data_IF_041487218967
#
_entry.id   IF_041487218967
#
_cell.length_a   1.000
_cell.length_b   1.000
_cell.length_c   1.000
_cell.angle_alpha   90.00
_cell.angle_beta   90.00
_cell.angle_gamma   90.00
#
_symmetry.space_group_name_H-M   'P 1'
#
loop_
_entity.id
_entity.type
_entity.pdbx_description
1 polymer ?
#
# COMPACT_ATOMS: atom_id res chain seq x y z
N UNK A 1 -8.44 5.43 -19.32
CA UNK A 1 -9.00 6.62 -19.36
C UNK A 1 -9.40 6.39 -17.45
N UNK A 2 -10.79 5.62 -16.95
CA UNK A 2 -11.36 6.07 -16.18
C UNK A 2 -10.70 5.51 -14.84
N UNK A 3 -9.91 4.59 -14.70
CA UNK A 3 -8.80 4.53 -13.13
C UNK A 3 -8.21 5.93 -12.90
N UNK A 4 -7.73 6.86 -13.72
CA UNK A 4 -7.63 7.89 -13.56
C UNK A 4 -8.95 9.02 -12.93
N UNK A 5 -9.88 8.68 -13.13
CA UNK A 5 -11.06 9.79 -12.61
C UNK A 5 -11.45 10.01 -11.01
N UNK A 6 -11.24 8.72 -10.42
CA UNK A 6 -11.20 8.33 -9.23
C UNK A 6 -10.04 7.87 -8.62
N UNK A 7 -9.37 8.59 -7.84
CA UNK A 7 -7.80 8.30 -6.97
C UNK A 7 -7.90 7.87 -5.49
N UNK A 8 -9.15 8.44 -4.78
CA UNK A 8 -10.01 7.67 -3.59
C UNK A 8 -10.41 6.71 -4.05
N UNK A 9 -10.60 5.76 -4.86
CA UNK A 9 -10.78 4.38 -4.65
C UNK A 9 -9.91 3.47 -4.87
N UNK A 10 -8.80 3.76 -5.51
CA UNK A 10 -7.37 3.34 -5.44
C UNK A 10 -7.40 3.79 -4.04
N UNK A 11 -6.96 4.77 -3.33
CA UNK A 11 -6.14 4.91 -2.08
C UNK A 11 -7.07 3.79 -1.42
N UNK A 12 -8.49 3.89 -1.03
CA UNK A 12 -9.14 3.06 -0.18
C UNK A 12 -9.07 1.21 -0.21
N UNK A 13 -8.74 1.18 -1.94
CA UNK A 13 -8.69 -0.02 -1.70
C UNK A 13 -6.49 -0.34 -1.33
N UNK A 14 -6.00 0.51 -1.53
CA UNK A 14 -4.86 0.04 -1.19
C UNK A 14 -4.70 0.31 0.61
N UNK A 15 -5.73 1.08 1.01
CA UNK A 15 -5.83 1.47 2.93
C UNK A 15 -5.94 0.21 3.10
N UNK A 16 -6.88 -0.34 2.57
CA UNK A 16 -7.41 -1.60 3.35
C UNK A 16 -7.15 -3.12 2.82
N UNK A 17 -6.16 -2.77 2.02
CA UNK A 17 -4.93 -4.04 1.52
C UNK A 17 -4.20 -3.60 2.84
N UNK A 18 -3.38 -2.75 3.21
CA UNK A 18 -2.69 -2.28 4.51
C UNK A 18 -2.99 -2.66 5.41
N UNK A 19 -4.17 -2.63 5.52
CA UNK A 19 -5.10 -2.96 7.31
C UNK A 19 -5.07 -4.56 7.29
N UNK A 20 -5.47 -5.04 5.93
CA UNK A 20 -5.98 -6.74 6.32
C UNK A 20 -3.97 -7.62 6.48
N UNK A 21 -3.38 -6.73 6.03
CA UNK A 21 -1.70 -6.89 5.91
C UNK A 21 -1.20 -6.61 7.30
N UNK A 22 -1.21 -5.94 7.91
CA UNK A 22 -1.01 -5.36 9.02
C UNK A 22 -0.04 -6.07 9.89
N UNK A 23 -0.37 -7.14 10.34
CA UNK A 23 -0.01 -8.69 10.74
C UNK A 23 1.29 -9.42 9.87
N UNK A 24 1.36 -9.24 8.76
CA UNK A 24 2.01 -10.25 8.14
C UNK A 24 3.33 -9.31 7.31
N UNK A 25 2.87 -7.98 7.17
CA UNK A 25 3.74 -6.86 6.22
C UNK A 25 3.76 -5.60 7.38
N UNK A 26 5.03 -5.03 6.93
CA UNK A 26 5.18 -3.40 6.93
C UNK A 26 4.83 -2.76 6.25
N UNK A 27 3.87 -1.48 6.33
CA UNK A 27 3.75 -0.27 5.25
C UNK A 27 5.36 0.42 5.26
N UNK A 28 6.02 0.57 3.81
CA UNK A 28 7.48 1.41 3.52
C UNK A 28 6.67 3.17 3.21
N UNK A 29 5.88 2.75 2.42
CA UNK A 29 5.48 3.71 1.69
C UNK A 29 4.05 4.10 1.82
N UNK A 30 3.69 5.11 2.11
CA UNK A 30 1.90 5.12 1.67
C UNK A 30 1.57 5.25 0.45
N UNK A 31 0.41 4.54 0.03
CA UNK A 31 -0.10 5.40 -1.44
C UNK A 31 0.16 6.23 -1.80
N UNK A 32 0.46 6.43 -3.29
CA UNK A 32 0.87 7.55 -3.98
C UNK A 32 0.42 7.19 -5.32
N UNK A 33 0.54 8.23 -6.29
CA UNK A 33 0.31 8.02 -7.48
C UNK A 33 2.09 8.86 -8.18
N UNK A 34 2.06 7.71 -9.38
CA UNK A 34 3.48 7.93 -10.10
C UNK A 34 2.86 7.84 -11.66
N UNK A 35 2.89 8.77 -12.01
CA UNK A 35 2.02 8.62 -13.57
C UNK A 35 0.62 8.66 -13.45
N UNK A 36 0.43 7.27 -13.91
CA UNK A 36 -1.21 7.25 -14.08
C UNK A 36 -1.81 5.77 -12.94
N UNK A 37 -0.58 5.68 -12.26
CA UNK A 37 -0.71 4.62 -11.44
C UNK A 37 -0.27 5.07 -9.90
N UNK A 38 -1.45 4.36 -8.91
CA UNK A 38 -1.15 4.29 -7.50
C UNK A 38 -0.52 3.42 -7.07
N UNK A 39 0.44 3.40 -6.37
CA UNK A 39 1.42 2.03 -5.55
C UNK A 39 1.52 2.63 -3.95
N UNK A 40 2.01 1.43 -3.11
CA UNK A 40 2.27 1.66 -2.34
C UNK A 40 3.47 0.76 -1.51
N UNK A 41 4.57 0.53 -1.23
CA UNK A 41 5.83 -0.34 -0.76
C UNK A 41 5.60 -0.91 0.69
N UNK A 42 5.14 -2.49 0.48
CA UNK A 42 5.11 -3.52 1.43
C UNK A 42 6.38 -3.85 1.43
N UNK A 43 7.04 -4.40 2.89
CA UNK A 43 8.06 -5.64 3.56
C UNK A 43 7.40 -6.54 3.75
N UNK A 44 7.67 -7.77 4.00
CA UNK A 44 7.42 -9.16 4.87
C UNK A 44 7.83 -8.83 6.54
N UNK A 45 7.28 -8.30 7.56
CA UNK A 45 7.05 -8.71 8.91
C UNK A 45 8.49 -9.42 8.96
N UNK A 46 9.18 -9.81 9.15
CA UNK A 46 10.46 -10.35 9.64
C UNK A 46 10.54 -10.42 11.20
N UNK A 47 10.06 -11.17 12.11
CA UNK A 47 9.58 -11.81 13.33
C UNK A 47 11.25 -12.08 13.47
N UNK A 48 11.84 -10.64 13.65
CA UNK A 48 13.18 -11.02 14.54
C UNK A 48 13.96 -11.08 13.29
N UNK A 49 14.33 -9.37 12.94
CA UNK A 49 15.77 -9.22 12.78
C UNK A 49 16.44 -8.18 15.08
N UNK A 50 16.63 -9.64 15.46
CA UNK A 50 17.15 -8.68 16.63
C UNK A 50 18.71 -8.57 16.36
N UNK A 51 19.35 -7.79 16.35
CA UNK A 51 20.36 -7.18 16.54
C UNK A 51 20.73 -6.62 17.74
#
# INVERSE_FOLDING_TARGET
>A
GREMAHPDIGRRILQRLVEELGELATQETVPRMEGNTMHTILSRRVAGKKS
#
